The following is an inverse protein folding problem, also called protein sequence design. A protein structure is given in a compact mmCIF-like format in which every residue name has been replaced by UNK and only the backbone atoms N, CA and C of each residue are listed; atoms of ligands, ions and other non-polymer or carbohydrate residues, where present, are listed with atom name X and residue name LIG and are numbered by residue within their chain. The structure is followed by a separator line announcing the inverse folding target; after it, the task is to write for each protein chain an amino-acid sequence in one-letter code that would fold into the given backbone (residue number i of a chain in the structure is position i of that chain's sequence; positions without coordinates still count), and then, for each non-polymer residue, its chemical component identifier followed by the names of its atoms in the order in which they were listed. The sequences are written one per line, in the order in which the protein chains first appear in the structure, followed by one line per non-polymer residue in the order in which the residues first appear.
data_IF_894977625250
#
_entry.id   IF_894977625250
#
_cell.length_a   1.000
_cell.length_b   1.000
_cell.length_c   1.000
_cell.angle_alpha   90.00
_cell.angle_beta   90.00
_cell.angle_gamma   90.00
#
_symmetry.space_group_name_H-M   'P 1'
#
loop_
_entity.id
_entity.type
_entity.pdbx_description
1 polymer ?
#
# COMPACT_ATOMS: atom_id res chain seq x y z
N UNK A 1 -4.97 -31.80 13.19
CA UNK A 1 -5.58 -30.82 13.62
C UNK A 1 -6.77 -30.24 12.95
N UNK A 2 -6.88 -29.87 11.49
CA UNK A 2 -7.78 -29.44 10.83
C UNK A 2 -8.84 -29.60 10.70
N UNK A 3 -8.98 -30.85 9.85
CA UNK A 3 -9.57 -32.24 9.35
C UNK A 3 -10.49 -32.43 11.16
N UNK A 4 -9.94 -32.39 12.68
CA UNK A 4 -10.67 -32.96 13.59
C UNK A 4 -11.42 -31.25 13.60
N UNK A 5 -11.14 -30.18 13.85
CA UNK A 5 -11.73 -28.70 14.04
C UNK A 5 -12.82 -28.89 13.03
N UNK A 6 -12.67 -28.97 11.76
CA UNK A 6 -13.62 -28.33 10.83
C UNK A 6 -14.30 -29.75 11.01
N UNK A 7 -14.27 -30.56 11.02
CA UNK A 7 -15.43 -31.63 11.39
C UNK A 7 -16.62 -31.28 12.50
N UNK A 8 -15.98 -30.86 13.98
CA UNK A 8 -16.34 -30.69 14.67
C UNK A 8 -17.00 -29.13 15.04
N UNK A 9 -16.91 -28.40 13.71
CA UNK A 9 -17.76 -27.15 13.61
C UNK A 9 -18.26 -27.05 12.24
N UNK A 10 -19.02 -28.26 11.78
CA UNK A 10 -19.76 -28.78 10.37
C UNK A 10 -18.74 -28.29 9.29
N UNK A 11 -17.70 -27.55 9.49
CA UNK A 11 -16.84 -26.98 8.04
C UNK A 11 -16.33 -27.72 7.39
N UNK A 12 -16.55 -29.29 7.45
CA UNK A 12 -15.64 -30.54 6.71
C UNK A 12 -16.73 -30.30 5.45
N UNK A 13 -15.87 -30.42 4.34
CA UNK A 13 -16.65 -30.96 2.69
C UNK A 13 -16.95 -32.39 2.92
N UNK A 14 -18.07 -32.43 2.79
CA UNK A 14 -18.97 -34.00 2.64
C UNK A 14 -18.75 -33.85 0.71
N UNK A 15 -18.77 -35.51 0.51
CA UNK A 15 -18.25 -35.77 -1.04
C UNK A 15 -20.16 -35.48 -1.44
N UNK A 16 -20.55 -35.38 -2.43
CA UNK A 16 -21.96 -35.54 -2.97
C UNK A 16 -22.76 -34.19 -2.11
N UNK A 17 -22.60 -33.26 -1.05
CA UNK A 17 -22.77 -32.23 -0.63
C UNK A 17 -22.16 -30.88 -1.00
N UNK A 18 -22.69 -30.64 -2.27
CA UNK A 18 -22.10 -29.11 -3.13
C UNK A 18 -23.01 -28.21 -2.08
N UNK A 19 -22.62 -26.96 -2.71
CA UNK A 19 -23.28 -25.50 -2.38
C UNK A 19 -23.90 -25.58 -3.69
N UNK A 20 -24.91 -24.82 -3.83
CA UNK A 20 -25.69 -24.26 -4.99
C UNK A 20 -24.56 -23.10 -5.29
N UNK A 21 -23.64 -22.91 -6.21
CA UNK A 21 -22.95 -21.93 -6.79
C UNK A 21 -23.75 -21.63 -7.96
N UNK A 22 -23.76 -19.79 -8.36
CA UNK A 22 -23.57 -19.06 -9.56
C UNK A 22 -23.17 -19.02 -10.28
N UNK A 23 -21.78 -19.85 -10.29
CA UNK A 23 -20.48 -19.82 -11.17
C UNK A 23 -19.34 -20.68 -10.19
N UNK A 24 -18.90 -20.99 -11.46
CA UNK A 24 -17.74 -22.28 -10.74
C UNK A 24 -16.27 -21.93 -11.37
N UNK A 25 -15.39 -21.44 -11.67
CA UNK A 25 -14.31 -20.93 -11.92
C UNK A 25 -12.81 -22.74 -11.48
N UNK A 26 -12.57 -23.05 -12.12
CA UNK A 26 -11.43 -24.23 -12.73
C UNK A 26 -10.24 -23.18 -13.29
N UNK A 27 -9.23 -22.72 -11.88
CA UNK A 27 -8.28 -22.36 -12.51
C UNK A 27 -6.68 -23.14 -12.97
N UNK A 28 -5.90 -23.30 -13.48
CA UNK A 28 -5.00 -24.00 -14.01
C UNK A 28 -3.88 -23.32 -13.36
N UNK A 29 -3.34 -23.59 -11.84
CA UNK A 29 -2.41 -23.73 -11.29
C UNK A 29 -1.14 -23.62 -11.93
N UNK A 30 -0.64 -24.15 -13.03
CA UNK A 30 0.16 -24.16 -13.96
C UNK A 30 -0.03 -22.54 -14.81
N UNK A 31 -0.56 -21.99 -14.77
CA UNK A 31 -0.41 -20.84 -15.61
C UNK A 31 -0.58 -19.41 -15.03
N UNK A 32 -0.52 -19.78 -13.11
CA UNK A 32 0.43 -18.37 -12.51
C UNK A 32 1.52 -18.57 -12.32
N UNK A 33 1.74 -17.33 -12.84
CA UNK A 33 2.99 -16.33 -12.68
C UNK A 33 3.48 -15.41 -12.14
N UNK A 34 4.26 -14.96 -11.85
CA UNK A 34 4.63 -13.76 -10.53
C UNK A 34 4.17 -12.46 -11.49
N UNK A 35 3.73 -11.92 -10.36
CA UNK A 35 2.92 -10.77 -10.73
C UNK A 35 2.95 -9.92 -10.08
N UNK A 36 3.01 -8.37 -9.91
CA UNK A 36 2.80 -7.24 -9.63
C UNK A 36 1.25 -6.79 -10.18
N UNK A 37 0.81 -6.16 -8.70
CA UNK A 37 -0.26 -5.10 -9.63
C UNK A 37 0.15 -3.70 -10.48
N UNK A 38 -0.75 -3.10 -11.43
CA UNK A 38 -0.66 -2.46 -12.00
C UNK A 38 -0.58 -1.03 -11.68
N UNK A 39 -0.45 -0.28 -11.34
CA UNK A 39 -0.85 1.66 -10.89
C UNK A 39 -2.00 1.70 -10.62
N UNK A 40 -2.75 2.32 -10.13
CA UNK A 40 -3.61 3.11 -9.94
C UNK A 40 -5.00 1.48 -9.60
N UNK A 41 -4.96 0.46 -9.95
CA UNK A 41 -5.81 -0.74 -9.46
C UNK A 41 -5.52 -1.57 -8.48
N UNK A 42 -5.70 -2.02 -7.65
CA UNK A 42 -5.10 -3.25 -6.82
C UNK A 42 -5.27 -4.61 -8.07
N UNK A 43 -6.42 -4.40 -8.75
CA UNK A 43 -6.68 -5.87 -9.45
C UNK A 43 -6.04 -6.00 -10.55
N UNK A 44 -5.64 -4.98 -11.33
CA UNK A 44 -5.43 -5.38 -12.07
C UNK A 44 -3.47 -5.53 -12.50
N UNK A 45 -3.46 -7.09 -13.06
CA UNK A 45 -2.24 -7.70 -13.03
C UNK A 45 -1.89 -7.78 -13.90
N UNK A 46 -0.26 -7.63 -13.84
CA UNK A 46 0.64 -7.55 -14.79
C UNK A 46 1.98 -8.33 -14.75
N UNK A 47 2.22 -9.31 -15.56
CA UNK A 47 3.71 -10.09 -15.46
C UNK A 47 4.53 -9.60 -14.89
N UNK A 48 5.73 -10.28 -14.36
CA UNK A 48 6.61 -9.72 -14.07
C UNK A 48 7.31 -8.87 -14.92
N UNK A 49 7.88 -9.86 -16.53
CA UNK A 49 8.55 -9.43 -17.65
C UNK A 49 7.96 -8.23 -17.97
N UNK A 50 6.35 -7.62 -18.09
CA UNK A 50 5.32 -6.96 -18.68
C UNK A 50 5.54 -5.72 -17.77
N UNK A 51 6.12 -5.32 -16.55
CA UNK A 51 6.49 -4.11 -15.90
C UNK A 51 7.08 -3.13 -16.61
N UNK A 52 8.05 -3.00 -17.62
CA UNK A 52 8.76 -2.10 -18.09
C UNK A 52 7.37 -1.80 -19.06
N UNK A 53 6.86 -2.39 -20.19
CA UNK A 53 5.98 -1.70 -20.64
C UNK A 53 4.61 -1.10 -20.09
N UNK A 54 4.10 -1.62 -19.08
CA UNK A 54 3.00 -1.30 -18.44
C UNK A 54 3.35 0.02 -17.85
N UNK A 55 4.50 0.49 -17.35
CA UNK A 55 5.16 1.22 -17.03
C UNK A 55 5.07 2.53 -18.35
N UNK A 56 5.50 2.43 -19.77
CA UNK A 56 5.38 2.97 -20.76
C UNK A 56 4.36 3.54 -21.04
N UNK A 57 3.52 1.94 -21.07
CA UNK A 57 1.42 2.64 -21.43
C UNK A 57 0.84 3.41 -20.55
N UNK A 58 1.92 3.43 -19.45
CA UNK A 58 0.95 4.43 -18.37
C UNK A 58 1.35 5.90 -18.53
N UNK A 59 2.79 6.34 -18.87
CA UNK A 59 3.36 7.63 -19.27
C UNK A 59 2.71 7.70 -20.42
N UNK A 60 2.38 7.35 -21.80
CA UNK A 60 2.12 7.38 -23.12
C UNK A 60 0.95 7.74 -22.71
N UNK A 61 0.05 7.15 -22.05
CA UNK A 61 -1.52 7.62 -21.47
C UNK A 61 -1.27 8.86 -20.81
N UNK A 62 -0.58 9.44 -20.16
CA UNK A 62 -0.57 10.50 -19.68
C UNK A 62 -0.02 11.59 -20.19
N UNK A 63 1.00 11.35 -21.09
CA UNK A 63 1.29 12.47 -22.30
C UNK A 63 0.36 12.49 -23.67
N UNK A 64 -0.41 11.90 -24.21
CA UNK A 64 -1.38 12.35 -24.90
C UNK A 64 -2.33 13.14 -24.62
N UNK A 65 -2.11 14.26 -25.56
CA UNK A 65 -2.95 15.15 -25.55
C UNK A 65 -4.19 14.90 -25.40
N UNK A 66 -5.30 15.19 -24.22
CA UNK A 66 -6.07 15.20 -24.17
C UNK A 66 -7.51 16.11 -24.88
N UNK A 67 -8.58 16.10 -25.68
CA UNK A 67 -9.06 16.82 -26.39
C UNK A 67 -9.94 18.04 -25.51
N UNK A 68 -9.53 19.12 -25.97
CA UNK A 68 -9.68 20.66 -25.64
C UNK A 68 -10.78 20.41 -24.06
N UNK A 69 -11.99 19.73 -24.21
CA UNK A 69 -13.02 19.58 -23.35
C UNK A 69 -12.41 18.98 -22.09
N UNK A 70 -11.32 17.26 -22.10
CA UNK A 70 -10.90 16.85 -21.40
C UNK A 70 -9.27 17.72 -20.62
N UNK A 71 -9.03 18.22 -21.39
CA UNK A 71 -7.85 19.07 -20.77
C UNK A 71 -8.70 20.15 -20.24
N UNK A 72 -9.55 20.66 -20.12
CA UNK A 72 -10.51 21.91 -19.23
C UNK A 72 -10.47 21.63 -18.19
N UNK A 73 -11.15 20.13 -18.46
CA UNK A 73 -11.60 19.47 -16.93
C UNK A 73 -10.63 19.12 -15.84
N UNK A 74 -9.43 18.48 -16.37
CA UNK A 74 -8.16 18.25 -15.53
C UNK A 74 -7.62 19.62 -14.86
N UNK A 75 -7.43 20.85 -15.33
CA UNK A 75 -7.16 22.15 -15.30
C UNK A 75 -7.73 23.04 -14.18
N UNK A 76 -9.29 22.42 -14.26
CA UNK A 76 -10.04 23.19 -13.27
C UNK A 76 -10.03 22.27 -11.91
N UNK A 77 -9.28 20.89 -11.45
CA UNK A 77 -9.15 20.09 -10.80
C UNK A 77 -8.11 19.72 -9.89
N UNK A 78 -7.50 21.15 -10.31
CA UNK A 78 -5.92 21.61 -9.66
C UNK A 78 -4.82 20.28 -9.95
N UNK A 79 -3.60 20.36 -10.45
CA UNK A 79 -2.55 20.02 -10.48
C UNK A 79 -2.32 18.87 -12.27
N UNK A 80 -2.68 19.07 -12.78
CA UNK A 80 -2.28 18.93 -14.11
C UNK A 80 -1.81 20.11 -14.99
N UNK A 81 -0.48 20.84 -14.98
CA UNK A 81 0.08 21.29 -15.85
C UNK A 81 0.40 20.52 -17.33
N UNK A 82 -0.65 20.97 -18.63
CA UNK A 82 0.30 20.27 -19.45
C UNK A 82 1.13 20.57 -20.22
N UNK A 83 2.25 19.39 -19.82
CA UNK A 83 3.41 20.02 -20.71
C UNK A 83 3.75 19.37 -21.91
N UNK A 84 3.43 19.92 -23.20
CA UNK A 84 4.36 19.79 -24.43
C UNK A 84 5.17 18.51 -24.64
N UNK A 85 5.28 17.78 -25.00
CA UNK A 85 6.26 16.66 -25.56
C UNK A 85 7.45 16.89 -25.06
N UNK A 86 7.54 16.26 -23.43
CA UNK A 86 8.51 15.91 -22.92
C UNK A 86 8.95 14.58 -23.02
N UNK A 87 10.31 14.27 -23.87
CA UNK A 87 10.81 13.09 -23.94
C UNK A 87 11.15 11.96 -22.82
N UNK A 88 10.20 11.00 -22.84
CA UNK A 88 10.02 9.56 -22.18
C UNK A 88 11.73 9.49 -21.24
N UNK A 89 12.43 10.09 -22.09
CA UNK A 89 13.93 10.41 -21.40
C UNK A 89 14.22 11.46 -19.97
N UNK A 90 13.33 11.68 -19.44
CA UNK A 90 13.28 12.76 -18.35
C UNK A 90 14.22 12.54 -17.06
N UNK A 91 14.95 12.80 -17.39
CA UNK A 91 16.34 12.64 -15.75
C UNK A 91 16.60 14.28 -15.37
N UNK A 92 17.16 13.83 -14.11
CA UNK A 92 17.94 14.64 -13.38
C UNK A 92 18.83 14.15 -12.89
N UNK A 93 20.00 14.76 -12.67
CA UNK A 93 21.36 15.00 -12.19
C UNK A 93 21.17 15.40 -10.43
N UNK A 94 21.69 15.06 -9.50
CA UNK A 94 21.38 14.92 -8.09
C UNK A 94 22.57 14.87 -7.19
N UNK A 95 22.89 15.58 -6.33
CA UNK A 95 23.62 15.29 -5.49
C UNK A 95 23.35 14.75 -4.25
N UNK A 96 24.03 13.25 -3.60
CA UNK A 96 23.47 12.49 -2.77
C UNK A 96 24.57 12.25 -2.32
N UNK A 97 24.67 12.17 -0.34
CA UNK A 97 26.16 11.72 0.49
C UNK A 97 27.54 11.81 -0.27
N UNK A 98 27.57 13.09 -0.92
CA UNK A 98 28.94 13.31 -1.79
C UNK A 98 29.45 12.46 -3.01
N UNK A 99 28.21 12.38 -3.51
CA UNK A 99 27.92 11.28 -5.37
C UNK A 99 27.38 12.32 -5.66
N UNK A 100 26.90 12.35 -6.94
CA UNK A 100 26.46 12.64 -8.25
C UNK A 100 25.79 11.84 -8.25
N UNK A 101 24.53 11.36 -8.60
CA UNK A 101 23.46 10.42 -9.23
C UNK A 101 22.56 10.87 -10.19
N UNK A 102 22.00 10.35 -10.85
CA UNK A 102 21.09 10.48 -12.03
C UNK A 102 19.93 9.77 -11.85
N UNK A 103 18.52 10.59 -11.50
CA UNK A 103 17.42 9.66 -11.46
C UNK A 103 16.78 10.00 -12.93
N UNK A 104 15.75 8.90 -13.23
CA UNK A 104 14.93 8.83 -14.40
C UNK A 104 13.76 8.69 -13.78
N UNK A 105 13.38 8.65 -15.51
CA UNK A 105 11.84 8.80 -14.69
C UNK A 105 11.31 6.78 -14.67
N UNK A 106 10.47 6.15 -13.99
CA UNK A 106 10.37 4.90 -13.49
C UNK A 106 11.43 4.58 -12.33
N UNK A 107 12.05 5.57 -12.05
CA UNK A 107 12.73 5.28 -10.40
C UNK A 107 12.05 4.79 -9.72
N UNK A 108 12.17 3.71 -9.10
CA UNK A 108 11.77 3.73 -7.56
C UNK A 108 12.14 4.09 -6.42
N UNK A 109 11.57 5.21 -5.95
CA UNK A 109 11.95 5.80 -5.05
C UNK A 109 11.46 5.32 -3.48
N UNK A 110 10.24 4.68 -3.73
CA UNK A 110 10.09 4.18 -2.09
C UNK A 110 10.07 2.55 -1.83
N UNK A 111 10.04 1.68 -1.79
CA UNK A 111 10.38 0.12 -1.33
C UNK A 111 10.13 0.10 0.14
N UNK A 112 8.76 -0.66 -0.05
CA UNK A 112 8.00 -1.13 1.43
C UNK A 112 7.87 -2.53 1.60
N UNK A 113 8.20 -3.18 2.75
CA UNK A 113 7.40 -3.89 3.42
C UNK A 113 6.89 -3.48 4.11
N UNK A 114 5.26 -3.79 3.58
CA UNK A 114 3.92 -3.05 4.80
C UNK A 114 3.18 -3.81 4.69
N UNK A 115 2.28 -3.65 6.17
CA UNK A 115 1.67 -4.87 6.59
C UNK A 115 0.35 -4.88 5.81
N UNK A 116 -0.22 -5.91 5.49
CA UNK A 116 -1.43 -6.30 4.59
C UNK A 116 -1.40 -8.01 4.57
N UNK A 117 -1.87 -8.49 4.18
CA UNK A 117 -2.65 -9.99 3.99
C UNK A 117 -0.79 -10.84 3.71
N UNK A 118 -0.11 -10.18 3.30
CA UNK A 118 1.29 -11.03 2.83
C UNK A 118 2.08 -10.91 4.34
N UNK A 119 2.16 -9.82 4.90
CA UNK A 119 3.02 -9.93 6.15
C UNK A 119 2.62 -10.72 7.33
N UNK A 120 1.58 -11.62 6.82
CA UNK A 120 0.67 -12.27 7.67
C UNK A 120 1.18 -13.97 7.92
N UNK A 121 1.67 -13.81 6.47
CA UNK A 121 2.72 -15.46 5.97
C UNK A 121 3.84 -15.60 6.11
N UNK A 122 4.07 -16.37 7.16
CA UNK A 122 5.86 -16.63 7.70
C UNK A 122 6.75 -16.82 6.48
N UNK A 123 6.00 -17.95 5.57
CA UNK A 123 6.83 -18.10 4.23
C UNK A 123 7.14 -16.95 3.20
N UNK A 124 6.65 -16.02 3.08
CA UNK A 124 6.44 -14.89 2.25
C UNK A 124 7.23 -13.73 3.09
N UNK A 125 7.56 -13.63 3.80
CA UNK A 125 8.67 -13.05 4.85
C UNK A 125 9.65 -13.55 5.12
N UNK A 126 9.66 -14.87 4.95
CA UNK A 126 11.20 -15.77 5.43
C UNK A 126 11.62 -15.28 4.04
N UNK A 127 11.30 -15.90 2.77
CA UNK A 127 11.48 -15.10 1.34
C UNK A 127 12.47 -14.22 1.36
N UNK A 128 11.60 -12.61 1.81
CA UNK A 128 12.26 -11.73 1.70
C UNK A 128 13.42 -11.31 2.60
N UNK A 129 13.92 -11.85 3.57
CA UNK A 129 15.13 -12.03 4.35
C UNK A 129 15.66 -12.82 3.74
N UNK A 130 15.58 -14.06 3.02
CA UNK A 130 16.59 -14.62 2.13
C UNK A 130 16.80 -14.01 0.83
N UNK A 131 16.46 -13.50 0.39
CA UNK A 131 16.46 -12.23 -1.17
C UNK A 131 17.55 -11.79 -0.23
N UNK A 132 16.85 -10.81 0.37
CA UNK A 132 18.14 -9.59 1.31
C UNK A 132 19.50 -10.54 1.84
N UNK A 133 19.41 -11.19 2.23
CA UNK A 133 20.95 -12.93 2.61
C UNK A 133 21.38 -12.44 1.78
N UNK A 134 20.99 -13.15 0.49
CA UNK A 134 21.61 -13.59 -0.41
C UNK A 134 22.18 -12.69 -1.67
N UNK A 135 21.44 -11.42 -1.35
CA UNK A 135 21.61 -9.79 -2.10
C UNK A 135 23.04 -9.53 -1.95
N UNK A 136 23.04 -9.30 -0.23
CA UNK A 136 24.07 -8.71 0.74
C UNK A 136 25.41 -9.67 0.58
N UNK A 137 25.16 -10.99 0.66
CA UNK A 137 26.58 -12.11 0.61
C UNK A 137 27.07 -12.14 -0.64
N UNK A 138 26.34 -11.58 -2.20
CA UNK A 138 26.73 -11.50 -2.97
C UNK A 138 27.04 -10.02 -3.44
N UNK A 139 27.25 -8.98 -2.52
CA UNK A 139 28.05 -7.59 -2.13
C UNK A 139 26.88 -6.63 -3.41
N UNK A 140 25.36 -6.78 -3.08
CA UNK A 140 24.48 -6.16 -3.66
C UNK A 140 23.98 -5.11 -2.85
N UNK A 141 23.65 -3.80 -3.14
CA UNK A 141 23.10 -2.81 -2.53
C UNK A 141 21.72 -2.10 -2.98
N UNK A 142 21.07 -1.70 -2.19
CA UNK A 142 19.74 -0.79 -2.52
C UNK A 142 20.27 0.59 -3.25
N UNK A 143 19.56 0.90 -4.32
CA UNK A 143 20.37 2.28 -5.34
C UNK A 143 19.73 3.13 -3.97
N UNK A 144 20.64 4.09 -4.21
CA UNK A 144 21.01 5.49 -3.07
C UNK A 144 19.43 6.41 -3.19
N UNK A 145 18.86 6.11 -4.09
CA UNK A 145 18.07 6.60 -4.49
C UNK A 145 16.32 5.82 -3.55
N UNK A 146 16.35 4.99 -3.31
CA UNK A 146 15.55 4.61 -2.72
C UNK A 146 15.48 4.44 -0.92
N UNK A 147 14.14 4.97 -0.73
CA UNK A 147 13.93 4.65 0.29
C UNK A 147 13.38 3.29 0.71
N UNK A 148 14.03 2.73 1.53
CA UNK A 148 13.31 1.33 1.94
C UNK A 148 12.58 1.54 3.10
N UNK A 149 11.57 0.25 3.73
CA UNK A 149 11.43 0.18 5.15
C UNK A 149 10.70 -1.02 5.36
N UNK A 150 10.44 -1.39 6.64
CA UNK A 150 9.62 -2.73 7.21
C UNK A 150 8.86 -2.41 8.39
N UNK A 151 7.27 -2.45 7.87
CA UNK A 151 6.77 -2.24 9.00
C UNK A 151 5.39 -3.58 8.80
N UNK A 152 6.11 -4.79 9.62
CA UNK A 152 4.97 -5.61 9.78
C UNK A 152 3.91 -5.49 10.49
N UNK A 153 2.71 -6.66 9.86
CA UNK A 153 1.52 -6.71 10.92
C UNK A 153 1.62 -6.78 12.30
N UNK A 154 2.97 -7.72 13.13
CA UNK A 154 3.10 -8.54 14.16
C UNK A 154 4.74 -8.16 14.62
N UNK A 155 4.18 -7.89 15.62
CA UNK A 155 5.96 -7.96 16.64
C UNK A 155 6.98 -9.44 16.42
N UNK A 156 5.83 -10.58 16.05
CA UNK A 156 6.09 -12.02 16.13
C UNK A 156 7.18 -12.08 14.84
N UNK A 157 6.75 -11.02 13.64
CA UNK A 157 7.66 -11.05 12.44
C UNK A 157 9.00 -10.54 12.50
N UNK A 158 8.80 -9.97 13.85
CA UNK A 158 10.83 -9.04 14.33
C UNK A 158 11.71 -10.25 15.02
N UNK A 159 10.30 -11.21 15.59
CA UNK A 159 11.19 -11.95 16.45
C UNK A 159 11.62 -13.41 15.55
N UNK A 160 10.44 -14.01 14.63
CA UNK A 160 11.31 -15.09 13.94
C UNK A 160 12.45 -14.38 12.58
N UNK A 161 12.46 -13.05 12.27
CA UNK A 161 13.48 -12.91 11.60
C UNK A 161 14.54 -12.82 12.47
N UNK A 162 14.49 -12.00 13.77
CA UNK A 162 15.33 -12.56 14.89
C UNK A 162 16.32 -13.96 15.05
N UNK A 163 15.53 -14.47 14.73
CA UNK A 163 15.62 -16.05 15.52
C UNK A 163 16.48 -17.02 14.30
N UNK A 164 15.93 -16.38 12.74
CA UNK A 164 16.75 -16.87 11.39
C UNK A 164 17.71 -16.16 11.07
N UNK A 165 18.26 -14.99 11.63
CA UNK A 165 19.02 -14.46 11.67
C UNK A 165 19.18 -13.51 10.71
N UNK A 166 18.02 -13.15 10.10
CA UNK A 166 18.02 -12.04 8.57
C UNK A 166 17.51 -10.87 9.04
N UNK A 167 17.70 -9.92 10.04
CA UNK A 167 17.02 -9.25 10.34
C UNK A 167 18.48 -7.86 9.88
N UNK A 168 19.65 -8.10 10.63
CA UNK A 168 21.20 -7.92 9.99
C UNK A 168 21.08 -7.56 8.46
N UNK A 169 20.26 -8.30 7.51
CA UNK A 169 20.32 -8.37 5.89
C UNK A 169 19.39 -7.41 5.78
N UNK A 170 18.14 -7.22 6.39
CA UNK A 170 17.46 -6.45 6.00
C UNK A 170 17.69 -4.94 6.19
N UNK A 171 18.67 -4.75 7.42
CA UNK A 171 19.15 -3.36 7.84
C UNK A 171 20.19 -2.97 7.02
N UNK A 172 20.84 -3.53 6.42
CA UNK A 172 22.09 -4.05 5.62
C UNK A 172 21.09 -3.23 4.04
N UNK A 173 20.32 -3.56 3.64
CA UNK A 173 19.50 -2.78 2.55
C UNK A 173 18.62 -1.73 2.83
N UNK A 174 18.61 -1.19 4.54
CA UNK A 174 17.73 0.42 4.77
C UNK A 174 16.34 -0.47 4.45
N UNK A 175 15.93 -2.13 4.96
CA UNK A 175 14.22 -1.99 5.22
C UNK A 175 14.38 -2.42 6.81
N UNK A 176 14.84 -0.89 7.42
CA UNK A 176 14.97 -0.88 9.07
C UNK A 176 13.18 -0.93 9.06
N UNK A 177 13.23 -1.24 10.27
CA UNK A 177 11.38 -1.47 11.35
C UNK A 177 11.06 -0.03 11.57
N UNK A 178 10.13 0.47 10.97
CA UNK A 178 9.76 1.51 11.10
C UNK A 178 8.61 1.77 12.08
N UNK A 179 7.99 0.79 12.31
CA UNK A 179 6.32 0.55 12.84
C UNK A 179 5.85 -0.81 12.33
N UNK A 180 5.01 -1.02 13.17
CA UNK A 180 3.81 -2.09 12.95
C UNK A 180 2.95 -2.00 12.56
N UNK A 181 1.86 -2.38 11.42
CA UNK A 181 0.74 -2.02 10.70
C UNK A 181 0.72 -1.22 9.20
N UNK A 182 -0.03 -0.48 9.01
CA UNK A 182 -0.11 -0.12 7.86
C UNK A 182 0.23 1.34 7.91
N UNK A 183 1.51 1.21 7.44
CA UNK A 183 2.10 2.33 7.17
C UNK A 183 2.23 3.33 6.47
N UNK A 184 3.28 2.44 4.87
CA UNK A 184 3.26 3.24 3.24
C UNK A 184 1.94 3.17 3.05
N UNK A 185 1.15 2.14 3.34
CA UNK A 185 0.15 1.86 2.39
C UNK A 185 -0.75 2.92 2.07
N UNK A 186 -1.08 3.24 3.74
CA UNK A 186 -1.66 4.89 3.87
C UNK A 186 -1.38 6.32 3.91
N UNK A 187 -0.08 6.20 3.51
CA UNK A 187 0.53 7.44 3.21
C UNK A 187 1.52 8.14 4.53
N UNK A 188 1.94 7.05 5.26
CA UNK A 188 2.58 7.36 6.51
C UNK A 188 4.30 7.02 5.73
N UNK A 189 4.42 7.20 4.41
CA UNK A 189 6.13 6.47 4.21
C UNK A 189 6.94 7.83 4.82
N UNK A 190 6.67 9.00 5.18
CA UNK A 190 7.14 9.88 5.39
C UNK A 190 8.02 10.91 4.31
N UNK A 191 8.99 11.99 4.08
CA UNK A 191 9.34 12.42 3.32
C UNK A 191 10.46 11.61 2.08
N UNK A 192 10.65 11.88 1.43
CA UNK A 192 11.76 11.96 0.70
C UNK A 192 13.29 12.25 0.98
N UNK A 193 14.34 12.26 0.47
CA UNK A 193 15.28 12.87 0.88
C UNK A 193 14.95 14.24 0.14
N UNK A 194 15.94 15.11 0.75
CA UNK A 194 15.28 16.50 -0.18
C UNK A 194 15.95 16.60 -1.40
N UNK A 195 17.30 16.36 -1.67
CA UNK A 195 17.46 16.01 -3.28
C UNK A 195 17.21 15.30 -4.32
N UNK A 196 16.48 14.02 -4.26
CA UNK A 196 15.44 13.28 -4.91
C UNK A 196 14.54 14.27 -4.67
N UNK A 197 13.72 14.49 -4.12
CA UNK A 197 12.27 15.61 -4.18
C UNK A 197 12.20 16.74 -5.09
N UNK A 198 13.77 17.74 -4.83
CA UNK A 198 14.30 18.52 -5.98
C UNK A 198 14.25 17.80 -6.99
N UNK A 199 15.05 16.72 -7.30
CA UNK A 199 15.02 16.45 -8.80
C UNK A 199 14.05 15.49 -9.55
N UNK A 200 13.26 14.73 -8.86
CA UNK A 200 11.22 14.90 -9.29
C UNK A 200 10.69 15.72 -9.55
N UNK A 201 10.87 17.29 -9.13
CA UNK A 201 10.19 18.32 -9.28
C UNK A 201 10.15 19.10 -10.24
N UNK A 202 12.15 18.96 -10.30
CA UNK A 202 12.56 20.24 -11.46
C UNK A 202 12.42 19.47 -12.58
N UNK A 203 12.38 18.08 -12.82
CA UNK A 203 12.22 17.17 -14.19
C UNK A 203 10.99 16.73 -14.34
N UNK A 204 10.30 17.04 -13.36
CA UNK A 204 8.38 15.92 -13.39
C UNK A 204 8.77 15.14 -13.65
N UNK A 205 9.74 14.29 -12.89
CA UNK A 205 9.33 12.63 -13.05
C UNK A 205 8.48 12.12 -12.61
N UNK A 206 8.12 10.80 -13.72
CA UNK A 206 7.36 10.01 -12.96
C UNK A 206 7.52 8.85 -12.28
N UNK A 207 7.90 9.08 -11.18
CA UNK A 207 8.56 7.68 -10.57
C UNK A 207 7.88 6.71 -9.72
N UNK A 208 8.11 5.74 -9.76
CA UNK A 208 7.77 4.58 -8.81
C UNK A 208 7.91 4.43 -7.10
N UNK A 209 6.72 4.08 -6.66
CA UNK A 209 6.82 3.02 -5.32
C UNK A 209 6.69 1.46 -5.98
N UNK A 210 7.39 0.58 -4.92
CA UNK A 210 6.86 -0.98 -4.97
C UNK A 210 6.54 -1.39 -3.56
N UNK A 211 5.38 -1.41 -2.96
CA UNK A 211 4.96 -1.99 -2.21
C UNK A 211 4.29 -3.33 -1.37
N UNK A 212 4.56 -3.93 -0.46
CA UNK A 212 3.71 -5.03 -0.45
C UNK A 212 2.17 -4.78 0.02
N UNK A 213 1.75 -3.77 -0.40
CA UNK A 213 0.48 -3.45 0.19
C UNK A 213 -0.85 -4.12 -0.53
N UNK A 214 -1.61 -3.26 -0.02
CA UNK A 214 -3.17 -3.82 -0.74
C UNK A 214 -3.54 -2.46 -1.35
N UNK A 215 -3.51 -1.55 -1.72
CA UNK A 215 -3.55 0.11 -1.83
C UNK A 215 -2.27 0.56 -2.77
N UNK A 216 -2.94 1.06 -4.09
CA UNK A 216 -1.83 1.41 -4.79
C UNK A 216 -2.59 2.77 -5.65
N UNK A 217 -3.41 3.89 -4.91
CA UNK A 217 -3.86 4.55 -5.82
C UNK A 217 -2.59 5.97 -5.60
N UNK A 218 -2.75 6.47 -6.86
CA UNK A 218 -2.18 7.71 -6.32
C UNK A 218 -2.08 8.95 -5.86
N UNK A 219 -1.46 9.54 -5.17
CA UNK A 219 -0.92 10.49 -4.24
C UNK A 219 -0.98 10.05 -2.93
N UNK A 220 -1.68 8.50 -3.12
CA UNK A 220 -1.89 8.08 -1.46
C UNK A 220 -0.97 7.48 -1.03
N UNK A 221 0.18 6.94 -1.47
CA UNK A 221 1.37 6.22 -0.62
C UNK A 221 2.50 7.46 -0.46
N UNK A 222 2.61 8.64 -1.69
CA UNK A 222 3.23 10.07 -1.46
C UNK A 222 2.88 10.89 -2.51
N UNK A 223 2.86 11.98 -1.98
CA UNK A 223 2.51 12.82 -3.09
C UNK A 223 3.06 13.06 -4.49
N UNK A 224 4.61 12.75 -4.50
CA UNK A 224 5.45 13.02 -5.78
C UNK A 224 5.55 11.67 -6.56
N UNK A 225 5.11 10.76 -6.00
CA UNK A 225 5.04 9.20 -6.82
C UNK A 225 3.43 9.02 -7.02
N UNK A 226 4.07 8.90 -8.71
CA UNK A 226 2.62 8.98 -9.55
C UNK A 226 2.26 7.55 -9.53
N UNK A 227 3.08 6.61 -9.64
CA UNK A 227 3.33 4.75 -10.12
C UNK A 227 3.60 4.31 -8.95
N UNK A 228 2.44 3.73 -8.21
CA UNK A 228 2.45 2.59 -7.00
C UNK A 228 2.70 1.08 -7.60
N UNK A 229 3.19 0.00 -7.19
CA UNK A 229 3.21 -1.16 -7.81
C UNK A 229 3.08 -1.67 -6.64
N UNK A 230 1.94 -3.10 -6.68
CA UNK A 230 1.98 -3.95 -5.43
C UNK A 230 2.57 -5.22 -5.82
N UNK A 231 3.70 -5.90 -5.05
CA UNK A 231 4.52 -6.66 -4.96
C UNK A 231 4.32 -7.84 -4.14
N UNK A 232 5.14 -8.85 -3.63
CA UNK A 232 5.23 -10.01 -2.66
C UNK A 232 6.35 -9.13 -1.88
N UNK A 233 6.12 -9.59 -0.94
CA UNK A 233 7.47 -8.92 -0.02
C UNK A 233 8.73 -9.27 -0.68
N UNK A 234 9.64 -10.24 -0.98
CA UNK A 234 10.81 -10.62 -1.50
C UNK A 234 10.86 -9.79 -3.11
N UNK A 235 9.62 -9.57 -3.92
CA UNK A 235 10.10 -8.70 -4.73
C UNK A 235 10.04 -7.07 -4.67
N UNK A 236 9.04 -6.87 -3.57
CA UNK A 236 9.91 -5.45 -3.22
C UNK A 236 11.41 -5.31 -2.94
N UNK A 237 12.14 -6.38 -2.50
CA UNK A 237 13.40 -6.52 -2.06
C UNK A 237 14.06 -6.54 -3.29
N UNK A 238 13.55 -6.89 -4.32
CA UNK A 238 14.34 -7.40 -5.58
C UNK A 238 14.36 -6.02 -6.56
N UNK A 239 12.90 -5.48 -6.28
CA UNK A 239 13.09 -3.84 -6.84
C UNK A 239 13.54 -2.42 -5.84
N UNK A 240 14.03 -2.43 -4.83
CA UNK A 240 14.99 -1.94 -3.80
C UNK A 240 16.39 -2.12 -4.34
N UNK A 241 16.81 -3.46 -4.64
CA UNK A 241 17.87 -3.70 -5.70
C UNK A 241 18.23 -2.97 -7.17
N UNK A 242 16.97 -2.94 -7.82
CA UNK A 242 16.98 -2.97 -9.32
C UNK A 242 16.60 -1.06 -9.18
N UNK A 243 16.20 -0.83 -8.12
CA UNK A 243 15.78 0.79 -8.65
C UNK A 243 14.89 1.33 -9.34
N UNK A 244 14.45 0.48 -10.16
CA UNK A 244 13.53 0.93 -11.43
C UNK A 244 12.66 -0.26 -12.07
N UNK A 245 11.37 0.46 -12.18
CA UNK A 245 10.54 -0.45 -12.83
C UNK A 245 10.42 -0.38 -14.63
N UNK A 246 11.80 0.13 -14.78
CA UNK A 246 11.94 0.21 -16.51
C UNK A 246 12.46 -0.85 -17.19
N UNK A 247 12.97 -1.95 -15.96
CA UNK A 247 14.09 -3.25 -16.20
C UNK A 247 12.88 -4.41 -15.76
N UNK A 248 12.78 -5.42 -17.02
CA UNK A 248 12.83 -6.72 -16.74
C UNK A 248 13.27 -7.82 -15.70
N UNK A 249 13.20 -7.61 -14.09
CA UNK A 249 13.89 -8.34 -13.30
C UNK A 249 14.47 -9.83 -13.23
N UNK A 250 12.94 -10.55 -14.22
CA UNK A 250 13.01 -11.38 -14.48
C UNK A 250 14.55 -11.74 -15.61
N UNK A 251 14.86 -11.23 -16.23
CA UNK A 251 15.72 -11.46 -17.46
C UNK A 251 17.11 -10.87 -17.69
N UNK A 252 16.90 -9.41 -16.66
CA UNK A 252 17.90 -8.53 -16.73
C UNK A 252 18.87 -8.70 -15.56
N UNK A 253 20.02 -8.35 -15.01
CA UNK A 253 20.93 -8.51 -14.20
C UNK A 253 20.33 -7.00 -13.13
N UNK A 254 20.40 -7.58 -11.46
CA UNK A 254 20.14 -6.60 -10.76
C UNK A 254 21.47 -5.76 -10.38
N UNK A 255 22.81 -6.43 -10.75
CA UNK A 255 23.89 -5.70 -10.48
C UNK A 255 25.16 -6.57 -10.39
N UNK A 256 26.13 -6.05 -10.20
CA UNK A 256 27.36 -6.97 -9.94
C UNK A 256 27.91 -7.63 -8.95
N UNK A 257 28.29 -8.69 -8.82
CA UNK A 257 28.90 -9.17 -7.29
C UNK A 257 30.33 -8.39 -7.35
N UNK A 258 31.11 -8.87 -6.18
CA UNK A 258 32.60 -8.48 -5.58
C UNK A 258 33.46 -8.93 -6.63
N UNK A 259 33.23 -9.97 -7.67
CA UNK A 259 34.03 -10.86 -8.43
C UNK A 259 33.73 -9.95 -9.58
N UNK A 260 33.06 -8.68 -10.21
CA UNK A 260 32.20 -8.29 -11.31
C UNK A 260 31.20 -9.31 -12.12
N UNK A 261 30.87 -10.30 -11.48
CA UNK A 261 29.97 -10.81 -12.39
C UNK A 261 28.77 -10.56 -12.03
N UNK A 262 28.00 -10.58 -13.39
CA UNK A 262 26.19 -10.24 -13.24
C UNK A 262 25.20 -10.93 -12.55
N UNK A 263 24.58 -10.11 -11.36
CA UNK A 263 23.64 -11.03 -10.53
C UNK A 263 22.46 -10.72 -11.25
N UNK A 264 21.83 -11.78 -11.31
CA UNK A 264 20.43 -11.87 -11.63
C UNK A 264 19.42 -12.23 -10.50
N UNK A 265 17.86 -12.08 -10.41
CA UNK A 265 16.92 -12.53 -9.86
C UNK A 265 17.22 -14.12 -9.33
N UNK A 266 17.25 -14.72 -10.41
CA UNK A 266 17.55 -16.32 -9.88
C UNK A 266 18.26 -16.68 -9.30
N UNK A 267 19.93 -15.74 -9.07
CA UNK A 267 20.78 -16.10 -8.31
C UNK A 267 20.94 -15.96 -6.63
N UNK A 268 19.95 -15.16 -6.57
CA UNK A 268 19.68 -14.54 -5.49
C UNK A 268 17.95 -15.18 -4.56
N UNK A 269 17.18 -15.43 -5.13
CA UNK A 269 15.68 -16.20 -5.14
C UNK A 269 15.82 -17.74 -4.19
N UNK A 270 15.54 -17.60 -3.04
CA UNK A 270 15.24 -19.04 -2.32
C UNK A 270 14.78 -19.85 -2.99
N UNK A 271 15.26 -21.53 -2.63
CA UNK A 271 14.20 -22.98 -2.75
C UNK A 271 13.16 -22.66 -2.14
N UNK A 272 12.52 -23.39 -2.67
CA UNK A 272 11.19 -23.69 -1.55
C UNK A 272 11.60 -24.62 -0.40
N UNK A 273 12.64 -25.14 -0.11
CA UNK A 273 13.67 -26.04 1.06
C UNK A 273 13.90 -24.98 1.98
N UNK A 274 14.78 -23.93 1.34
CA UNK A 274 15.46 -22.86 2.46
C UNK A 274 14.21 -21.80 3.02
N UNK A 275 13.15 -21.81 2.09
CA UNK A 275 11.91 -20.88 2.50
C UNK A 275 11.25 -21.84 3.98
N UNK A 276 11.09 -23.27 3.62
CA UNK A 276 10.71 -24.49 4.67
C UNK A 276 11.81 -24.25 5.98
N UNK A 277 13.44 -24.64 5.77
CA UNK A 277 14.10 -24.61 7.39
C UNK A 277 13.48 -23.07 7.73
N UNK A 278 13.83 -21.69 6.69
CA UNK A 278 13.70 -20.62 7.26
C UNK A 278 12.22 -20.77 8.37
N UNK A 279 11.06 -21.03 7.92
CA UNK A 279 9.50 -21.31 8.45
C UNK A 279 9.59 -21.94 9.79
N UNK A 280 10.34 -23.36 10.02
CA UNK A 280 10.80 -24.06 11.00
C UNK A 280 11.19 -23.46 12.45
N UNK A 281 11.94 -22.11 12.22
CA UNK A 281 12.01 -21.47 13.26
C UNK A 281 10.90 -20.36 14.39
N UNK A 282 9.65 -20.62 13.06
CA UNK A 282 8.86 -19.63 13.56
C UNK A 282 8.17 -20.78 14.48
N UNK A 283 7.84 -20.41 16.12
CA UNK A 283 7.60 -21.28 16.59
C UNK A 283 6.24 -20.82 17.59
N UNK A 284 5.62 -21.27 18.32
CA UNK A 284 4.09 -20.89 19.51
C UNK A 284 4.81 -20.01 20.78
N UNK A 285 5.95 -20.15 20.86
CA UNK A 285 6.47 -19.42 21.92
C UNK A 285 6.49 -18.20 21.64
N UNK A 286 7.02 -17.59 20.73
CA UNK A 286 6.94 -16.38 19.96
C UNK A 286 5.64 -15.29 20.16
N UNK A 287 4.52 -16.60 19.70
CA UNK A 287 2.96 -15.80 19.87
C UNK A 287 3.17 -15.87 21.30
N UNK A 288 3.21 -16.40 21.77
CA UNK A 288 2.80 -16.26 23.84
C UNK A 288 3.62 -15.23 24.22
N UNK A 289 4.92 -15.01 23.70
CA UNK A 289 5.06 -13.86 24.18
C UNK A 289 4.80 -12.69 24.06
N UNK A 290 4.37 -12.43 22.76
CA UNK A 290 3.97 -10.95 21.85
C UNK A 290 2.14 -10.92 22.47
N UNK A 291 1.43 -11.43 22.67
CA UNK A 291 0.36 -11.79 22.72
C UNK A 291 -0.15 -11.81 24.63
N UNK A 292 0.68 -12.13 25.69
CA UNK A 292 0.54 -12.49 26.94
C UNK A 292 0.08 -11.30 27.23
N UNK A 293 0.14 -9.85 27.37
CA UNK A 293 -0.23 -8.75 27.87
C UNK A 293 -0.89 -7.70 26.61
N UNK A 294 -1.81 -8.25 25.83
CA UNK A 294 -2.08 -7.43 24.80
C UNK A 294 -3.70 -7.34 25.14
N UNK A 295 -4.44 -8.12 26.24
CA UNK A 295 -4.96 -7.37 27.16
C UNK A 295 -4.83 -6.15 28.11
N UNK A 296 -3.86 -6.19 29.03
CA UNK A 296 -3.20 -5.65 30.16
C UNK A 296 -2.72 -4.08 29.47
N UNK A 297 -1.64 -3.92 28.33
CA UNK A 297 -1.24 -2.91 27.87
C UNK A 297 0.15 -2.33 28.80
N UNK A 298 0.72 -1.30 28.31
CA UNK A 298 1.77 -1.31 29.04
C UNK A 298 1.48 -0.22 29.97
N UNK A 299 2.18 0.40 31.24
CA UNK A 299 1.95 0.98 32.13
C UNK A 299 1.31 2.77 31.79
N UNK A 300 1.59 3.39 31.05
CA UNK A 300 0.67 4.50 30.58
C UNK A 300 -0.44 4.13 29.93
N UNK A 301 -0.89 2.60 29.41
CA UNK A 301 -2.15 2.35 28.94
C UNK A 301 -2.77 1.98 30.64
N UNK A 302 -2.32 1.66 31.36
CA UNK A 302 -2.82 1.36 32.60
C UNK A 302 -2.91 1.98 33.79
N UNK A 303 -2.09 3.28 33.48
CA UNK A 303 -2.48 4.60 34.31
C UNK A 303 -3.56 5.55 33.87
N UNK A 304 -4.15 5.27 32.66
CA UNK A 304 -5.59 6.19 31.57
C UNK A 304 -6.69 5.65 33.47
N UNK A 305 -6.82 6.51 34.20
CA UNK A 305 -7.98 6.77 34.93
C UNK A 305 -9.29 6.72 34.04
N UNK A 306 -10.07 5.79 34.12
CA UNK A 306 -11.38 5.73 33.42
C UNK A 306 -12.73 5.48 34.34
N UNK A 307 -13.70 6.59 34.20
CA UNK A 307 -14.41 6.09 35.24
C UNK A 307 -15.55 4.95 35.18
N UNK A 308 -15.35 4.33 36.43
CA UNK A 308 -16.17 2.59 36.40
C UNK A 308 -18.21 3.38 36.26
N UNK A 309 -18.52 3.58 35.04
CA UNK A 309 -19.58 3.99 34.94
C UNK A 309 -20.46 2.41 33.49
N UNK A 310 -21.44 2.75 33.40
CA UNK A 310 -22.20 1.65 32.55
C UNK A 310 -22.14 2.07 31.47
N UNK A 311 -21.87 3.77 31.20
CA UNK A 311 -22.16 4.26 29.89
C UNK A 311 -21.16 5.27 30.02
N UNK A 312 -20.50 5.55 28.59
CA UNK A 312 -19.83 6.56 28.84
C UNK A 312 -19.97 8.31 29.36
N UNK A 313 -19.77 8.56 30.30
CA UNK A 313 -19.91 9.78 30.86
C UNK A 313 -19.41 10.79 30.34
N UNK A 314 -20.36 12.00 29.55
CA UNK A 314 -19.96 13.12 28.85
C UNK A 314 -19.73 14.41 29.49
N UNK A 315 -18.63 15.20 28.79
CA UNK A 315 -18.23 16.49 29.87
C UNK A 315 -18.59 17.53 28.82
N UNK A 316 -19.87 18.37 29.39
CA UNK A 316 -20.24 19.19 28.76
C UNK A 316 -19.32 20.45 28.60
N UNK A 317 -18.60 20.27 28.84
CA UNK A 317 -17.55 21.49 28.47
C UNK A 317 -16.42 20.79 27.60
N UNK A 318 -16.49 19.94 27.01
CA UNK A 318 -15.71 19.64 25.91
C UNK A 318 -15.39 19.93 24.80
N UNK A 319 -14.68 20.52 24.46
CA UNK A 319 -14.95 20.56 23.01
C UNK A 319 -14.37 19.76 21.76
N UNK A 320 -13.75 18.82 22.28
CA UNK A 320 -13.10 18.15 21.58
C UNK A 320 -13.99 16.44 20.98
N UNK A 321 -14.88 15.98 22.34
CA UNK A 321 -15.36 14.69 22.03
C UNK A 321 -16.61 15.75 22.93
N UNK A 322 -18.05 15.63 22.26
CA UNK A 322 -19.39 16.43 22.61
C UNK A 322 -20.45 15.08 22.24
N UNK A 323 -21.84 14.86 23.00
CA UNK A 323 -22.60 14.05 22.95
C UNK A 323 -23.00 14.66 21.85
N UNK A 324 -23.28 13.50 20.62
CA UNK A 324 -23.90 14.16 19.58
C UNK A 324 -24.79 14.37 19.49
N UNK A 325 -25.35 15.34 19.06
CA UNK A 325 -27.10 15.91 19.17
C UNK A 325 -28.16 14.98 18.63
N UNK A 326 -27.73 14.28 17.33
CA UNK A 326 -28.97 13.55 16.83
C UNK A 326 -28.87 12.34 17.49
N UNK A 327 -28.13 11.91 18.67
CA UNK A 327 -28.54 10.84 19.82
C UNK A 327 -29.78 11.47 21.00
N UNK A 328 -30.11 12.66 20.92
CA UNK A 328 -30.97 13.24 22.00
C UNK A 328 -32.38 12.74 22.30
N UNK A 329 -32.95 12.60 20.94
CA UNK A 329 -34.46 11.78 20.92
C UNK A 329 -34.38 10.40 20.48
N UNK A 330 -33.06 9.82 20.85
CA UNK A 330 -33.28 8.42 20.07
C UNK A 330 -33.96 7.24 20.79
N UNK A 331 -34.42 8.35 22.21
CA UNK A 331 -35.19 6.62 22.94
C UNK A 331 -37.08 6.91 22.86
N UNK A 332 -37.35 7.83 21.74
CA UNK A 332 -38.59 7.75 21.09
C UNK A 332 -38.80 7.22 20.26
N UNK A 333 -40.20 6.79 19.37
CA UNK A 333 -40.83 6.31 18.33
C UNK A 333 -39.66 7.37 17.63
N UNK A 334 -39.75 6.66 16.39
CA UNK A 334 -38.64 7.08 14.95
C UNK A 334 -39.57 8.46 14.61
N UNK A 335 -39.19 9.50 14.07
CA UNK A 335 -39.78 10.61 13.74
C UNK A 335 -40.30 10.09 12.28
N UNK A 336 -41.43 10.71 11.80
CA UNK A 336 -41.98 10.68 10.50
C UNK A 336 -41.30 11.19 10.05
N UNK A 337 -40.67 10.93 8.71
CA UNK A 337 -39.88 11.49 7.13
C UNK A 337 -40.78 12.87 6.63
N UNK A 338 -40.63 14.12 7.14
CA UNK A 338 -41.09 15.06 6.86
C UNK A 338 -40.99 15.54 5.52
N UNK A 339 -41.51 16.32 4.28
CA UNK A 339 -41.01 16.88 3.10
C UNK A 339 -39.60 18.15 3.50
N UNK A 340 -38.65 18.27 2.82
CA UNK A 340 -37.94 19.35 3.45
C UNK A 340 -38.53 20.49 2.60
N UNK A 341 -39.01 21.93 3.16
CA UNK A 341 -39.37 22.63 2.64
C UNK A 341 -38.55 23.99 3.22
N UNK A 342 -38.35 25.13 2.17
CA UNK A 342 -37.76 26.19 2.28
C UNK A 342 -36.24 25.94 2.18
N UNK A 343 -35.66 25.15 1.83
CA UNK A 343 -34.09 25.16 1.73
C UNK A 343 -33.78 25.85 0.82
N UNK A 344 -32.21 26.20 1.34
CA UNK A 344 -31.43 27.17 0.28
C UNK A 344 -30.12 26.62 -0.14
N UNK A 345 -29.39 27.08 -1.28
CA UNK A 345 -28.51 26.46 -1.58
C UNK A 345 -27.72 27.14 -0.75
N UNK A 346 -26.42 26.34 0.01
CA UNK A 346 -25.80 26.69 0.92
C UNK A 346 -24.28 26.88 -0.04
N UNK A 347 -23.76 26.11 -1.08
CA UNK A 347 -22.60 26.61 -1.85
C UNK A 347 -23.17 25.98 -3.59
N UNK A 348 -22.67 26.69 -4.46
CA UNK A 348 -22.62 26.38 -5.70
C UNK A 348 -20.99 25.62 -5.89
N UNK A 349 -20.96 24.16 -6.47
CA UNK A 349 -19.98 23.78 -6.81
C UNK A 349 -19.24 23.75 -7.64
N UNK A 350 -20.31 23.90 -8.96
CA UNK A 350 -19.65 23.66 -10.39
C UNK A 350 -19.88 22.58 -10.99
N UNK A 351 -19.58 22.22 -12.14
CA UNK A 351 -20.31 21.05 -12.64
C UNK A 351 -19.02 19.67 -12.68
N UNK A 352 -17.92 19.69 -11.85
CA UNK A 352 -16.88 18.80 -11.21
C UNK A 352 -17.74 18.30 -10.24
N UNK A 353 -18.38 17.22 -10.16
CA UNK A 353 -19.07 16.92 -8.84
C UNK A 353 -18.07 15.63 -8.19
N UNK A 354 -17.25 15.12 -9.11
CA UNK A 354 -16.45 13.43 -8.22
C UNK A 354 -15.70 14.63 -6.97
N UNK A 355 -14.43 15.31 -7.52
CA UNK A 355 -13.90 15.57 -6.55
C UNK A 355 -14.38 15.99 -4.71
N UNK A 356 -15.76 16.98 -5.31
CA UNK A 356 -16.12 17.89 -4.25
C UNK A 356 -17.01 16.64 -3.55
N UNK A 357 -17.35 15.69 -4.48
CA UNK A 357 -18.47 14.31 -3.26
C UNK A 357 -17.32 13.85 -2.40
N UNK A 358 -15.94 13.88 -2.51
CA UNK A 358 -15.16 12.95 -1.88
C UNK A 358 -14.90 13.83 -0.65
N UNK A 359 -14.14 15.59 -0.83
CA UNK A 359 -14.38 16.27 -0.11
C UNK A 359 -15.78 15.98 1.02
N UNK A 360 -16.73 16.37 0.89
CA UNK A 360 -18.31 15.77 1.33
C UNK A 360 -18.60 14.84 2.44
N UNK A 361 -18.07 13.67 1.06
CA UNK A 361 -18.00 12.59 2.16
C UNK A 361 -17.06 12.32 3.32
N UNK A 362 -16.05 12.74 3.61
CA UNK A 362 -14.76 12.93 4.18
C UNK A 362 -15.39 13.72 5.04
N UNK A 363 -16.29 14.60 5.27
CA UNK A 363 -16.66 15.52 6.20
C UNK A 363 -18.08 14.72 7.06
N UNK A 364 -18.42 14.21 6.00
CA UNK A 364 -19.43 13.35 6.64
C UNK A 364 -19.35 12.06 6.95
N UNK A 365 -18.15 11.54 7.52
CA UNK A 365 -18.20 10.51 8.11
C UNK A 365 -18.80 9.54 9.29
N UNK A 366 -20.01 10.36 9.78
CA UNK A 366 -20.95 9.62 10.15
C UNK A 366 -22.41 9.04 9.56
N UNK A 367 -22.18 9.42 8.34
CA UNK A 367 -23.53 9.04 7.32
C UNK A 367 -23.29 7.92 6.25
N UNK A 368 -24.08 6.31 6.92
CA UNK A 368 -23.58 5.11 6.71
C UNK A 368 -24.97 5.02 5.80
N UNK A 369 -26.37 5.57 6.26
CA UNK A 369 -27.48 5.38 5.67
C UNK A 369 -27.65 6.25 4.19
N UNK A 370 -27.47 7.25 3.89
CA UNK A 370 -28.13 7.88 3.14
C UNK A 370 -27.06 7.95 1.63
N UNK A 371 -27.15 6.73 0.86
CA UNK A 371 -26.68 7.37 -0.38
C UNK A 371 -26.76 8.96 -0.85
N UNK A 372 -25.72 9.37 -1.08
CA UNK A 372 -25.79 11.10 -1.61
C UNK A 372 -26.47 10.77 -3.00
N UNK A 373 -27.72 10.50 -2.91
CA UNK A 373 -27.95 11.16 -4.68
C UNK A 373 -27.71 12.46 -4.91
N UNK A 374 -27.21 13.61 -4.25
CA UNK A 374 -26.54 14.30 -4.26
C UNK A 374 -25.90 14.57 -5.60
N UNK A 375 -25.11 13.05 -5.63
CA UNK A 375 -23.80 13.42 -6.68
C UNK A 375 -24.84 13.06 -8.00
N UNK A 376 -25.60 12.81 -8.01
CA UNK A 376 -26.73 12.75 -9.66
C UNK A 376 -27.88 14.24 -9.62
N UNK A 377 -27.72 15.00 -9.09
CA UNK A 377 -28.44 16.17 -9.60
C UNK A 377 -27.39 16.99 -10.09
N UNK A 378 -27.62 17.30 -11.22
CA UNK A 378 -27.13 18.45 -12.56
C UNK A 378 -28.01 19.81 -11.46
N UNK A 379 -27.22 20.75 -12.33
CA UNK A 379 -28.00 21.97 -12.00
C UNK A 379 -29.35 22.36 -13.03
N UNK A 380 -29.47 21.35 -14.00
CA UNK A 380 -30.48 21.50 -14.64
C UNK A 380 -32.41 21.09 -13.09
N UNK A 381 -32.03 19.78 -12.67
CA UNK A 381 -32.22 19.34 -11.88
C UNK A 381 -32.98 20.70 -10.59
N UNK A 382 -31.98 21.68 -10.40
CA UNK A 382 -32.81 22.38 -9.27
C UNK A 382 -32.90 23.79 -9.54
N UNK A 383 -33.66 23.62 -10.86
CA UNK A 383 -34.41 24.22 -11.26
C UNK A 383 -35.67 24.03 -11.28
#
# INVERSE_FOLDING_TARGET
LVEAYCKAQGLWRLPGKEPILPDTRAPHTGTVEPSPARPRRPQDRVSLPNVPQAFSDFTDLQFKPTSKEEGRLESEGGGGVAVGNADLAGEADYDYEGQTYRLKNGAVVIAAITSCTNTSNPSVMMAAGLVAKKAVEKGLKRKPWVKSSLAPGSKVVTDYYKAAGLTQYLDALGFDLVGYGCTTCIGNSGPLAEPIEKAIQQADLTVASVLSGNRNFEGRVHPLVKTNWLASPPLVVAYALAGTVRMDISSEPLGTDQDGNLVYLRDIWPSTQEIADAVNQVNTAMFHKEYAEVFAGDEQWQAIEVPQAATYVWQDDSTYIQHPPFFDDIGGPPPVVKDVTGARVLALLGDSILFKMDFLRTLSLGWTGARPKLGAVSLADMK
#
